data_IF_002606189220
#
_entry.id   IF_002606189220
#
_cell.length_a   1.000
_cell.length_b   1.000
_cell.length_c   1.000
_cell.angle_alpha   90.00
_cell.angle_beta   90.00
_cell.angle_gamma   90.00
#
_symmetry.space_group_name_H-M   'P 1'
#
loop_
_entity.id
_entity.type
_entity.pdbx_description
1 polymer ?
#
# COMPACT_ATOMS: atom_id res chain seq x y z
N UNK A 1 -3.13 6.37 -4.57
CA UNK A 1 -4.39 7.17 -4.33
C UNK A 1 -3.58 8.79 -4.34
N UNK A 2 -2.56 8.81 -3.68
CA UNK A 2 -1.96 10.35 -3.37
C UNK A 2 -1.79 11.26 -5.26
N UNK A 3 -1.24 9.95 -5.53
CA UNK A 3 -0.59 10.97 -7.18
C UNK A 3 -2.13 11.11 -7.77
N UNK A 4 -3.22 10.27 -7.72
CA UNK A 4 -4.70 10.70 -8.39
C UNK A 4 -5.34 11.91 -7.92
N UNK A 5 -4.44 12.40 -6.71
CA UNK A 5 -5.34 13.24 -5.82
C UNK A 5 -4.38 14.42 -6.11
N UNK A 6 -2.96 14.54 -6.24
CA UNK A 6 -2.24 15.28 -6.72
C UNK A 6 -2.60 15.88 -8.45
N UNK A 7 -2.62 14.86 -9.47
CA UNK A 7 -3.20 15.11 -10.57
C UNK A 7 -4.82 15.52 -10.59
N UNK A 8 -5.37 15.43 -9.35
CA UNK A 8 -7.03 16.02 -9.32
C UNK A 8 -6.79 17.36 -8.60
N UNK A 9 -5.82 18.09 -9.26
CA UNK A 9 -5.51 19.48 -8.56
C UNK A 9 -6.09 19.44 -6.84
N UNK A 10 -5.39 18.64 -6.45
CA UNK A 10 -6.08 18.60 -4.49
C UNK A 10 -7.29 18.42 -4.15
N UNK A 11 -8.27 18.07 -5.65
CA UNK A 11 -9.59 18.63 -5.04
C UNK A 11 -10.14 16.85 -4.74
N UNK A 12 -10.34 16.55 -3.40
CA UNK A 12 -11.52 15.30 -3.29
C UNK A 12 -11.85 14.73 -3.78
N UNK A 13 -13.00 15.54 -4.38
CA UNK A 13 -14.23 15.05 -5.13
C UNK A 13 -13.77 14.13 -6.66
N UNK A 14 -12.86 14.97 -6.79
CA UNK A 14 -12.24 14.54 -8.10
C UNK A 14 -11.54 13.39 -8.34
N UNK A 15 -10.71 13.23 -7.62
CA UNK A 15 -9.59 12.57 -7.01
C UNK A 15 -10.33 11.17 -6.63
N UNK A 16 -11.40 11.32 -6.01
CA UNK A 16 -12.67 10.12 -5.73
C UNK A 16 -13.23 9.69 -7.33
N UNK A 17 -13.84 10.30 -7.95
CA UNK A 17 -14.36 9.88 -8.98
C UNK A 17 -13.06 9.12 -10.23
N UNK A 18 -12.26 9.95 -10.32
CA UNK A 18 -11.26 9.25 -10.99
C UNK A 18 -10.24 8.17 -10.86
N UNK A 19 -10.53 7.80 -9.09
CA UNK A 19 -9.65 6.80 -8.55
C UNK A 19 -10.99 5.34 -8.80
N UNK A 20 -12.32 6.00 -9.01
CA UNK A 20 -12.77 4.50 -9.14
C UNK A 20 -13.26 4.23 -10.77
N UNK A 21 -12.89 5.36 -11.56
CA UNK A 21 -12.70 4.88 -12.76
C UNK A 21 -11.45 4.61 -12.58
N UNK A 22 -10.02 4.30 -12.33
CA UNK A 22 -8.52 4.47 -12.63
C UNK A 22 -8.94 2.87 -12.06
N UNK A 23 -9.51 2.26 -11.24
CA UNK A 23 -9.47 1.28 -9.82
C UNK A 23 -10.80 0.39 -9.50
N UNK A 24 -11.58 0.28 -10.57
CA UNK A 24 -13.14 -0.37 -10.55
C UNK A 24 -13.13 -1.35 -9.66
N UNK A 25 -11.89 -2.11 -8.90
CA UNK A 25 -12.45 -3.39 -8.24
C UNK A 25 -11.85 -3.00 -6.60
N UNK A 26 -11.40 -1.75 -6.88
CA UNK A 26 -10.82 -0.90 -5.32
C UNK A 26 -11.84 -0.62 -4.85
N UNK A 27 -11.92 -0.23 -3.54
CA UNK A 27 -13.02 -0.21 -2.37
C UNK A 27 -12.25 1.46 -2.29
N UNK A 28 -13.35 2.44 -2.63
CA UNK A 28 -13.17 3.86 -2.92
C UNK A 28 -13.22 4.82 -1.80
N UNK A 29 -12.26 5.35 -1.62
CA UNK A 29 -11.65 6.03 -0.66
C UNK A 29 -13.07 7.41 -0.13
N UNK A 30 -13.09 7.74 0.95
CA UNK A 30 -13.85 9.22 0.76
C UNK A 30 -13.00 10.32 0.44
N UNK A 31 -14.20 11.49 -0.50
CA UNK A 31 -13.12 12.68 -0.42
C UNK A 31 -11.91 13.24 0.69
N UNK A 32 -12.73 13.36 2.13
CA UNK A 32 -11.75 13.39 3.04
C UNK A 32 -10.78 12.76 3.04
N UNK A 33 -10.47 11.51 2.56
CA UNK A 33 -9.68 10.60 3.00
C UNK A 33 -8.09 10.66 2.03
N UNK A 34 -8.22 11.26 0.74
CA UNK A 34 -7.23 11.75 -0.07
C UNK A 34 -6.66 13.54 0.73
N UNK A 35 -7.13 14.50 1.15
CA UNK A 35 -6.64 15.67 1.69
C UNK A 35 -6.74 15.01 3.33
N UNK A 36 -6.50 14.31 4.47
CA UNK A 36 -6.07 14.03 5.13
C UNK A 36 -4.50 13.21 5.01
N UNK A 37 -4.63 12.24 3.97
CA UNK A 37 -3.80 11.68 3.68
C UNK A 37 -2.40 12.25 3.40
N UNK A 38 -2.72 13.19 2.24
CA UNK A 38 -2.01 14.31 1.96
C UNK A 38 -1.22 15.10 2.75
N UNK A 39 -2.22 15.87 3.84
CA UNK A 39 -2.07 16.71 5.20
C UNK A 39 -0.75 16.02 5.91
N UNK A 40 -1.33 14.75 6.26
CA UNK A 40 -0.53 14.01 7.33
C UNK A 40 0.88 13.94 6.95
N UNK A 41 1.00 12.94 5.48
CA UNK A 41 2.36 13.17 4.60
C UNK A 41 3.17 14.04 4.79
N UNK A 42 2.49 14.93 5.01
CA UNK A 42 3.18 16.71 4.67
C UNK A 42 3.57 17.09 5.79
N UNK A 43 2.94 16.84 7.15
CA UNK A 43 3.02 17.47 8.04
C UNK A 43 3.94 16.75 9.14
N UNK A 44 4.22 15.44 8.91
CA UNK A 44 4.49 14.45 9.82
C UNK A 44 6.01 13.92 8.90
N UNK A 45 5.48 13.24 7.41
CA UNK A 45 6.36 12.81 6.49
C UNK A 45 6.54 10.94 6.58
N UNK A 46 5.20 10.82 7.43
CA UNK A 46 4.82 9.88 8.13
C UNK A 46 3.02 9.56 7.40
N UNK A 47 2.88 7.87 6.79
CA UNK A 47 1.52 7.36 6.07
C UNK A 47 1.49 6.51 7.29
N UNK A 48 0.84 6.92 8.71
CA UNK A 48 0.31 5.79 9.40
C UNK A 48 -0.51 4.82 8.81
N UNK A 49 -0.45 3.80 8.45
CA UNK A 49 -1.44 2.62 7.68
C UNK A 49 -1.81 2.05 9.03
N UNK A 50 -3.20 2.94 9.59
CA UNK A 50 -4.19 1.90 10.71
C UNK A 50 -4.50 0.87 9.83
N UNK A 51 -3.06 -0.48 10.22
CA UNK A 51 -3.59 -1.63 9.94
C UNK A 51 -4.76 -1.48 10.72
N UNK A 52 -5.95 -2.60 9.86
CA UNK A 52 -7.52 -2.84 10.93
C UNK A 52 -6.18 -4.47 11.71
N UNK A 53 -7.17 -3.95 12.83
CA UNK A 53 -6.18 -4.83 13.78
C UNK A 53 -6.64 -6.63 13.51
N UNK A 54 -5.22 -6.76 12.54
CA UNK A 54 -4.76 -8.28 12.23
C UNK A 54 -4.37 -8.73 13.37
N UNK A 55 -4.57 -9.32 14.43
CA UNK A 55 -3.12 -9.62 15.24
C UNK A 55 -2.53 -10.57 14.05
N UNK A 56 -1.03 -9.52 13.98
CA UNK A 56 -0.12 -9.88 12.74
C UNK A 56 -0.03 -11.32 13.46
N UNK A 57 -0.13 -12.80 12.30
CA UNK A 57 0.68 -13.92 12.22
C UNK A 57 2.05 -13.92 12.56
N UNK A 58 2.11 -14.63 13.83
CA UNK A 58 3.30 -14.23 14.35
C UNK A 58 4.25 -14.89 13.12
N UNK A 59 5.19 -14.24 12.95
CA UNK A 59 6.31 -14.59 12.19
C UNK A 59 7.06 -15.86 12.29
N UNK A 60 6.44 -17.16 11.73
CA UNK A 60 6.96 -18.35 11.78
C UNK A 60 8.21 -18.73 11.20
N UNK A 61 9.75 -18.45 12.44
CA UNK A 61 10.94 -18.53 11.94
C UNK A 61 10.80 -19.99 11.02
N UNK A 62 10.33 -21.13 11.09
CA UNK A 62 10.50 -21.92 10.51
C UNK A 62 10.03 -21.97 8.82
N UNK A 63 9.01 -21.32 8.86
CA UNK A 63 8.69 -20.89 7.32
C UNK A 63 10.16 -20.16 6.35
N UNK A 64 10.54 -18.87 7.55
CA UNK A 64 11.81 -18.22 6.39
C UNK A 64 12.79 -19.21 6.63
N UNK A 65 13.26 -19.90 7.24
CA UNK A 65 14.37 -20.87 7.45
C UNK A 65 14.22 -21.97 5.98
N UNK A 66 12.82 -22.29 5.92
CA UNK A 66 12.48 -22.67 4.66
C UNK A 66 12.64 -22.18 3.37
N UNK A 67 12.22 -21.18 3.21
CA UNK A 67 12.58 -19.97 2.00
C UNK A 67 13.97 -19.94 1.76
N UNK A 68 14.90 -19.78 2.82
CA UNK A 68 16.48 -20.05 2.81
C UNK A 68 16.82 -21.42 1.59
N UNK A 69 16.77 -22.79 2.72
CA UNK A 69 16.85 -23.37 2.03
C UNK A 69 16.66 -23.75 0.71
N UNK A 70 15.31 -23.18 0.48
CA UNK A 70 15.23 -23.70 -1.22
C UNK A 70 15.98 -22.78 -2.44
N UNK A 71 16.26 -21.53 -1.61
CA UNK A 71 17.22 -20.83 -2.58
C UNK A 71 18.58 -21.47 -2.80
N UNK A 72 19.16 -21.56 -1.30
CA UNK A 72 20.50 -22.62 -1.53
C UNK A 72 20.58 -23.43 -2.25
N UNK A 73 19.25 -24.64 -2.68
CA UNK A 73 19.18 -26.02 -3.44
C UNK A 73 18.94 -25.47 -5.01
N UNK A 74 19.02 -24.12 -5.70
CA UNK A 74 18.97 -23.88 -6.44
C UNK A 74 20.08 -23.68 -7.54
N UNK A 75 20.96 -24.56 -7.86
CA UNK A 75 22.04 -24.30 -8.85
C UNK A 75 21.72 -23.83 -9.96
N UNK A 76 21.75 -22.51 -10.36
CA UNK A 76 22.11 -21.77 -11.35
C UNK A 76 23.72 -21.22 -11.64
N UNK A 77 24.40 -22.74 -11.91
CA UNK A 77 25.69 -22.38 -12.13
C UNK A 77 25.26 -22.16 -13.74
N UNK A 78 26.20 -20.78 -14.17
CA UNK A 78 25.99 -20.47 -14.96
C UNK A 78 26.26 -20.98 -16.44
N UNK A 79 25.84 -21.04 -17.42
CA UNK A 79 26.73 -21.20 -18.93
C UNK A 79 26.11 -20.67 -19.61
#
# INVERSE_FOLDING_TARGET
>A
MLLVYGGALNNGHRARRLYGELYPTRRLPSHDTFANTYRRLRETGKLQHREPGVRGRPLDVAVDERILVAIDDDPDDGH
#
